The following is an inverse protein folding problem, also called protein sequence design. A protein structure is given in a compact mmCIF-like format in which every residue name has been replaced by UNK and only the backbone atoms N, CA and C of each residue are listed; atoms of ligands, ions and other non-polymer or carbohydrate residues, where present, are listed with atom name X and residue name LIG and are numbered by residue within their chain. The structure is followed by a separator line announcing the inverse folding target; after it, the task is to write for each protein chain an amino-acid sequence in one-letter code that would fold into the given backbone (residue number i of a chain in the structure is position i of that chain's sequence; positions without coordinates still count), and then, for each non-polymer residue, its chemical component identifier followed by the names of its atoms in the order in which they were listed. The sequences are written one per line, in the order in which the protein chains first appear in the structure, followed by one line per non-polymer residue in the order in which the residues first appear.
data_IF_941662355152
#
_entry.id   IF_941662355152
#
_cell.length_a   1.000
_cell.length_b   1.000
_cell.length_c   1.000
_cell.angle_alpha   90.00
_cell.angle_beta   90.00
_cell.angle_gamma   90.00
#
_symmetry.space_group_name_H-M   'P 1'
#
loop_
_entity.id
_entity.type
_entity.pdbx_description
1 polymer ?
#
# COMPACT_ATOMS: atom_id res chain seq x y z
N UNK A 1 1.11 -10.82 3.14
CA UNK A 1 1.29 -11.90 2.20
C UNK A 1 1.03 -12.95 2.01
N UNK A 2 0.61 -13.73 3.19
CA UNK A 2 -0.47 -14.89 3.24
C UNK A 2 -1.92 -14.78 2.33
N UNK A 3 -2.07 -14.28 2.58
CA UNK A 3 -3.57 -13.33 1.64
C UNK A 3 -3.32 -13.55 0.20
N UNK A 4 -2.24 -13.33 -0.39
CA UNK A 4 -1.74 -12.76 -1.52
C UNK A 4 -1.35 -14.25 -2.35
N UNK A 5 -0.14 -15.05 -1.51
CA UNK A 5 -0.01 -16.02 -2.21
C UNK A 5 -0.96 -17.07 -1.86
N UNK A 6 -2.06 -17.36 -0.64
CA UNK A 6 -3.30 -18.23 -1.03
C UNK A 6 -4.17 -17.37 -2.31
N UNK A 7 -4.48 -16.30 -2.89
CA UNK A 7 -5.15 -15.89 -3.91
C UNK A 7 -4.00 -16.21 -5.46
N UNK A 8 -2.93 -16.24 -5.23
CA UNK A 8 -2.37 -16.74 -6.43
C UNK A 8 -2.44 -17.95 -6.72
N UNK A 9 -3.01 -19.40 -5.68
CA UNK A 9 -3.02 -20.75 -5.85
C UNK A 9 -4.07 -21.12 -6.20
N UNK A 10 -5.36 -19.40 -5.91
CA UNK A 10 -6.52 -19.93 -6.14
C UNK A 10 -6.59 -19.27 -7.45
N UNK A 11 -6.06 -18.79 -8.14
CA UNK A 11 -6.19 -17.99 -9.80
C UNK A 11 -5.12 -18.95 -10.57
N UNK A 12 -4.10 -19.69 -10.13
CA UNK A 12 -3.94 -20.68 -11.00
C UNK A 12 -4.81 -22.28 -10.99
N UNK A 13 -5.16 -22.42 -9.81
CA UNK A 13 -6.49 -23.58 -9.82
C UNK A 13 -7.53 -23.43 -10.73
N UNK A 14 -8.42 -22.38 -11.09
CA UNK A 14 -8.80 -21.80 -11.37
C UNK A 14 -8.15 -21.29 -12.65
N UNK A 15 -7.22 -21.22 -13.56
CA UNK A 15 -7.19 -21.24 -14.56
C UNK A 15 -7.19 -22.38 -15.17
N UNK A 16 -6.50 -23.93 -14.63
CA UNK A 16 -6.42 -25.04 -14.80
C UNK A 16 -7.47 -25.35 -15.28
N UNK A 17 -8.78 -24.98 -14.68
CA UNK A 17 -10.25 -25.86 -14.53
C UNK A 17 -10.54 -25.83 -15.80
N UNK A 18 -10.63 -23.83 -15.80
CA UNK A 18 -11.15 -23.23 -17.01
C UNK A 18 -9.99 -23.92 -18.17
N UNK A 19 -9.39 -24.23 -18.45
CA UNK A 19 -8.75 -24.74 -19.76
C UNK A 19 -9.18 -26.23 -19.85
N UNK A 20 -9.68 -26.51 -18.80
CA UNK A 20 -10.03 -28.31 -18.55
C UNK A 20 -11.72 -28.27 -18.78
N UNK A 21 -12.11 -26.86 -19.20
CA UNK A 21 -13.86 -26.60 -19.54
C UNK A 21 -14.33 -27.23 -18.04
N UNK A 22 -14.01 -27.25 -17.24
CA UNK A 22 -14.35 -27.93 -15.71
C UNK A 22 -14.99 -26.98 -15.04
N UNK A 23 -14.50 -25.42 -15.49
CA UNK A 23 -14.93 -23.98 -14.80
C UNK A 23 -15.52 -22.98 -15.91
N UNK A 24 -16.47 -21.90 -15.41
CA UNK A 24 -16.31 -21.00 -16.26
C UNK A 24 -15.53 -20.07 -16.27
N UNK A 25 -15.60 -18.88 -17.60
CA UNK A 25 -14.47 -17.98 -17.96
C UNK A 25 -14.79 -17.23 -16.26
N UNK A 26 -15.97 -16.83 -15.96
CA UNK A 26 -16.52 -15.70 -15.05
C UNK A 26 -16.06 -15.96 -13.93
N UNK A 27 -15.73 -16.99 -13.11
CA UNK A 27 -15.03 -17.65 -12.29
C UNK A 27 -13.18 -17.56 -11.93
N UNK A 28 -12.96 -17.50 -13.54
CA UNK A 28 -11.38 -17.24 -13.51
C UNK A 28 -11.45 -15.80 -12.94
N UNK A 29 -12.08 -15.03 -13.62
CA UNK A 29 -11.93 -13.89 -13.76
C UNK A 29 -12.17 -13.03 -12.07
N UNK A 30 -13.45 -13.72 -11.70
CA UNK A 30 -13.31 -13.83 -10.08
C UNK A 30 -12.14 -13.68 -9.48
N UNK A 31 -11.69 -14.92 -9.57
CA UNK A 31 -10.57 -15.71 -9.04
C UNK A 31 -8.81 -14.30 -9.22
N UNK A 32 -8.71 -14.16 -10.87
CA UNK A 32 -7.88 -12.82 -11.11
C UNK A 32 -7.79 -11.80 -10.61
N UNK A 33 -9.11 -11.15 -10.38
CA UNK A 33 -10.03 -10.01 -9.23
C UNK A 33 -9.53 -10.18 -7.92
N UNK A 34 -9.36 -11.10 -7.59
CA UNK A 34 -9.07 -11.51 -6.35
C UNK A 34 -7.66 -11.36 -5.62
N UNK A 35 -6.99 -12.06 -6.60
CA UNK A 35 -5.54 -12.16 -6.83
C UNK A 35 -4.97 -10.64 -6.68
N UNK A 36 -5.78 -9.89 -7.88
CA UNK A 36 -4.89 -8.54 -7.84
C UNK A 36 -5.33 -7.87 -7.09
N UNK A 37 -6.41 -8.00 -6.08
CA UNK A 37 -6.91 -6.76 -4.91
C UNK A 37 -5.93 -7.39 -3.78
N UNK A 38 -5.55 -8.71 -3.36
CA UNK A 38 -4.58 -9.13 -2.60
C UNK A 38 -2.99 -8.59 -2.92
N UNK A 39 -2.40 -8.52 -4.31
CA UNK A 39 -1.28 -7.93 -4.60
C UNK A 39 -1.37 -6.15 -4.78
N UNK A 40 -2.10 -5.80 -4.90
CA UNK A 40 -2.56 -4.27 -4.21
C UNK A 40 -2.27 -4.26 -2.84
N UNK A 41 -2.86 -4.93 -2.33
CA UNK A 41 -3.08 -4.68 -0.29
C UNK A 41 -1.78 -5.18 0.12
N UNK A 42 -1.12 -5.64 -0.48
CA UNK A 42 0.42 -6.44 -0.23
C UNK A 42 1.37 -4.96 -0.33
N UNK A 43 0.99 -4.19 -1.55
CA UNK A 43 2.22 -3.36 -2.00
C UNK A 43 1.76 -2.38 -0.81
N UNK A 44 0.20 -1.89 -0.66
CA UNK A 44 0.15 -0.74 0.28
C UNK A 44 0.76 -0.89 1.44
N UNK A 45 0.60 -2.83 2.00
CA UNK A 45 1.18 -2.67 3.42
C UNK A 45 2.81 -2.28 3.52
N UNK A 46 3.54 -2.25 2.19
CA UNK A 46 4.93 -2.46 2.35
C UNK A 46 5.25 -0.70 2.31
N UNK A 47 4.36 -0.18 1.43
CA UNK A 47 4.13 1.17 1.59
C UNK A 47 4.52 2.07 3.04
N UNK A 48 2.95 1.31 3.52
CA UNK A 48 2.61 1.77 5.32
C UNK A 48 3.67 1.60 6.06
N UNK A 49 4.73 0.20 5.60
CA UNK A 49 6.05 0.41 6.71
C UNK A 49 6.52 0.91 6.38
N UNK A 50 7.38 1.26 5.28
CA UNK A 50 8.11 2.48 4.58
C UNK A 50 7.86 3.35 4.97
N UNK A 51 6.68 4.05 5.09
CA UNK A 51 6.57 5.73 5.67
C UNK A 51 6.75 5.30 7.22
N UNK A 52 6.40 4.26 7.66
CA UNK A 52 6.08 3.79 9.37
C UNK A 52 7.20 4.44 9.88
N UNK A 53 8.53 3.52 9.14
CA UNK A 53 10.08 3.49 9.64
C UNK A 53 10.62 4.82 9.29
N UNK A 54 9.69 5.31 8.16
CA UNK A 54 10.71 6.81 8.14
C UNK A 54 9.60 8.01 9.32
N UNK A 55 8.23 7.66 9.69
CA UNK A 55 7.38 8.08 10.77
C UNK A 55 8.64 8.19 11.97
N UNK A 56 8.74 7.06 12.51
CA UNK A 56 9.43 6.54 13.81
C UNK A 56 10.87 7.07 13.84
N UNK A 57 11.73 7.45 12.63
CA UNK A 57 12.74 7.62 12.65
C UNK A 57 12.72 9.23 12.84
N UNK A 58 11.65 10.03 12.28
CA UNK A 58 11.26 11.82 12.28
C UNK A 58 11.46 11.97 13.37
N UNK A 59 9.97 10.41 14.52
CA UNK A 59 9.90 11.34 15.92
C UNK A 59 11.03 11.22 17.18
N UNK A 60 12.25 10.18 16.83
CA UNK A 60 13.45 9.97 17.37
C UNK A 60 14.09 11.30 16.94
N UNK A 61 13.73 12.28 16.89
CA UNK A 61 14.71 13.23 16.50
C UNK A 61 15.64 13.12 15.01
N UNK A 62 15.60 12.57 14.13
CA UNK A 62 15.98 12.19 13.02
C UNK A 62 15.06 13.38 11.75
N UNK A 63 16.34 14.47 11.05
CA UNK A 63 16.09 14.89 10.25
C UNK A 63 15.72 16.44 10.98
N UNK A 64 16.73 17.31 11.05
CA UNK A 64 16.98 18.32 11.58
C UNK A 64 15.71 19.01 11.33
N UNK A 65 14.82 19.83 12.64
CA UNK A 65 15.03 21.05 12.39
C UNK A 65 14.39 22.31 11.61
N UNK A 66 14.39 21.73 10.25
CA UNK A 66 13.46 23.11 9.78
C UNK A 66 12.77 23.92 10.83
N UNK A 67 13.45 25.00 11.22
CA UNK A 67 13.05 25.91 12.55
C UNK A 67 12.19 26.81 11.96
N UNK A 68 10.88 27.13 12.35
CA UNK A 68 10.15 28.29 12.65
C UNK A 68 10.16 29.34 12.49
N UNK A 69 10.88 29.60 11.00
CA UNK A 69 11.44 31.01 10.74
C UNK A 69 10.65 31.87 9.86
N UNK A 70 9.23 31.60 10.23
CA UNK A 70 8.09 32.30 9.42
C UNK A 70 7.54 32.79 10.59
N UNK A 71 7.36 33.22 11.86
CA UNK A 71 6.28 33.72 12.06
C UNK A 71 7.05 34.74 13.94
N UNK A 72 7.90 35.48 12.55
CA UNK A 72 8.02 37.24 13.44
C UNK A 72 7.05 37.94 13.59
N UNK A 73 6.16 38.20 14.15
CA UNK A 73 4.94 39.35 14.07
C UNK A 73 5.79 40.54 13.79
N UNK A 74 5.71 41.00 12.71
CA UNK A 74 6.50 42.62 12.29
C UNK A 74 5.59 43.49 13.40
N UNK A 75 5.69 44.10 14.25
CA UNK A 75 5.43 44.85 14.95
C UNK A 75 5.22 46.48 14.01
N UNK A 76 4.28 46.33 13.92
CA UNK A 76 3.69 47.94 12.63
C UNK A 76 3.79 48.56 14.45
N UNK A 77 5.30 49.13 13.81
CA UNK A 77 5.51 50.41 15.10
C UNK A 77 5.21 51.64 14.08
N UNK A 78 3.83 52.42 14.12
CA UNK A 78 3.01 53.64 13.95
C UNK A 78 3.86 54.56 14.20
N UNK A 79 4.67 55.13 13.39
CA UNK A 79 4.72 56.95 13.26
C UNK A 79 4.25 57.55 11.68
#
# INVERSE_FOLDING_TARGET
AEQAQAAGRAEELAQIRFREGSEDFLTLLDAQRTQLAADDALAEAESTVNVSVVGVYKALGGWGQQQDAANTPVAVTQR
#
